data_IF_313339308131
#
_entry.id   IF_313339308131
#
_cell.length_a   1.000
_cell.length_b   1.000
_cell.length_c   1.000
_cell.angle_alpha   90.00
_cell.angle_beta   90.00
_cell.angle_gamma   90.00
#
_symmetry.space_group_name_H-M   'P 1'
#
loop_
_entity.id
_entity.type
_entity.pdbx_description
1 polymer ?
#
# COMPACT_ATOMS: atom_id res chain seq x y z
N UNK A 1 18.51 13.66 -6.90
CA UNK A 1 17.53 14.21 -5.83
C UNK A 1 17.98 14.27 -4.49
N UNK A 2 18.23 14.92 -3.63
CA UNK A 2 17.81 14.17 -1.99
C UNK A 2 16.42 14.01 -1.35
N UNK A 3 16.23 13.29 -1.00
CA UNK A 3 14.98 12.98 -0.18
C UNK A 3 15.36 12.13 1.10
N UNK A 4 14.39 13.31 2.17
CA UNK A 4 14.23 12.79 3.33
C UNK A 4 13.21 12.00 3.77
N UNK A 5 13.47 10.25 3.52
CA UNK A 5 11.74 9.70 3.94
C UNK A 5 11.53 9.46 5.57
N UNK A 6 11.02 9.67 6.25
CA UNK A 6 10.19 9.00 7.75
C UNK A 6 9.22 8.27 7.56
N UNK A 7 9.70 7.29 8.57
CA UNK A 7 8.45 6.20 8.72
C UNK A 7 8.00 5.71 10.41
N UNK A 8 6.74 5.10 10.37
CA UNK A 8 6.56 4.64 11.76
C UNK A 8 5.63 3.70 11.38
N UNK A 9 5.54 2.50 12.31
CA UNK A 9 4.40 1.83 12.28
C UNK A 9 4.31 1.43 13.71
N UNK A 10 2.03 1.35 13.93
CA UNK A 10 2.15 1.03 15.44
C UNK A 10 1.26 -0.33 15.32
N UNK A 11 0.87 -1.70 15.51
CA UNK A 11 -0.13 -2.36 15.16
C UNK A 11 -1.09 -1.99 16.48
N UNK A 12 -2.23 -1.99 16.14
CA UNK A 12 -3.73 -1.61 16.63
C UNK A 12 -4.02 -2.39 18.15
N UNK A 13 -4.24 -1.90 19.05
CA UNK A 13 -4.93 -2.64 20.23
C UNK A 13 -5.92 -3.59 20.08
N UNK A 14 -6.47 -3.71 18.89
CA UNK A 14 -7.80 -4.98 18.99
C UNK A 14 -6.87 -6.12 19.66
N UNK A 15 -6.89 -7.10 20.23
CA UNK A 15 -7.00 -8.24 20.93
C UNK A 15 -7.48 -9.14 19.50
N UNK A 16 -7.94 -8.83 19.08
CA UNK A 16 -8.36 -9.98 17.58
C UNK A 16 -7.59 -10.14 16.66
N UNK A 17 -6.55 -9.39 16.72
CA UNK A 17 -5.50 -9.05 15.54
C UNK A 17 -4.25 -8.81 16.75
N UNK A 18 -3.91 -10.35 16.76
CA UNK A 18 -2.24 -10.37 17.57
C UNK A 18 -1.25 -9.96 16.65
N UNK A 19 -1.11 -10.08 15.32
CA UNK A 19 0.05 -9.66 14.51
C UNK A 19 -0.75 -9.02 14.11
N UNK A 20 1.07 -7.82 13.80
CA UNK A 20 0.88 -6.39 12.94
C UNK A 20 0.76 -7.14 11.15
N UNK A 21 -0.95 -6.86 10.85
CA UNK A 21 -1.15 -6.79 9.24
C UNK A 21 -0.63 -5.61 8.01
N UNK A 22 -0.54 -4.82 8.82
CA UNK A 22 0.18 -3.78 7.83
C UNK A 22 1.72 -4.15 7.68
N UNK A 23 2.45 -3.80 6.37
CA UNK A 23 3.68 -3.29 5.87
C UNK A 23 4.06 -2.29 5.48
N UNK A 24 5.13 -2.15 5.44
CA UNK A 24 5.67 -0.43 4.49
C UNK A 24 6.91 -1.48 3.91
N UNK A 25 7.62 -0.29 2.60
CA UNK A 25 8.16 -0.26 1.75
C UNK A 25 9.10 0.94 1.82
N UNK A 26 10.67 1.28 2.49
CA UNK A 26 11.10 2.54 2.70
C UNK A 26 11.89 2.45 1.06
N UNK A 27 11.71 2.15 0.01
CA UNK A 27 12.90 2.24 -0.89
C UNK A 27 13.76 0.67 -0.41
N UNK A 28 14.63 0.46 0.50
CA UNK A 28 15.36 -0.34 1.00
C UNK A 28 14.99 -1.31 1.48
N UNK A 29 13.83 -1.38 2.60
CA UNK A 29 13.73 -2.92 3.09
C UNK A 29 12.06 -2.91 3.32
N UNK A 30 11.69 -4.14 3.29
CA UNK A 30 10.43 -4.26 3.52
C UNK A 30 9.86 -4.86 5.35
N UNK A 31 9.65 -3.98 5.95
CA UNK A 31 9.16 -3.84 7.13
C UNK A 31 7.77 -4.26 8.05
N UNK A 32 7.67 -4.95 8.36
CA UNK A 32 6.35 -5.41 9.31
C UNK A 32 6.99 -6.04 10.65
N UNK A 33 6.84 -4.58 11.69
CA UNK A 33 6.87 -4.52 12.92
C UNK A 33 5.75 -4.22 13.72
N UNK A 34 5.80 -5.32 15.21
CA UNK A 34 4.32 -4.56 15.75
C UNK A 34 4.41 -2.95 16.34
N UNK A 35 5.47 -2.36 16.64
CA UNK A 35 5.95 -1.39 16.83
C UNK A 35 7.28 -0.79 16.70
N UNK A 36 7.06 0.19 15.31
CA UNK A 36 8.51 0.68 15.25
C UNK A 36 7.96 2.33 15.11
N UNK A 37 8.59 2.75 16.06
CA UNK A 37 9.23 3.99 16.55
C UNK A 37 9.51 4.56 15.00
N UNK A 38 9.25 6.55 15.33
CA UNK A 38 9.58 7.23 14.32
C UNK A 38 11.04 7.05 13.69
N UNK A 39 11.18 6.43 12.57
CA UNK A 39 12.70 6.47 11.80
C UNK A 39 12.66 7.12 10.87
N UNK A 40 14.16 7.53 10.37
CA UNK A 40 14.15 7.84 9.10
C UNK A 40 15.39 7.81 8.05
N UNK A 41 15.50 7.97 6.87
CA UNK A 41 16.77 7.85 6.13
C UNK A 41 16.45 8.76 4.76
N UNK A 42 18.23 9.33 4.91
CA UNK A 42 18.07 10.57 3.74
C UNK A 42 18.86 9.39 2.26
N UNK A 43 18.10 9.63 1.26
CA UNK A 43 18.43 9.15 0.17
C UNK A 43 18.62 10.00 -0.91
N UNK A 44 20.23 9.49 -2.23
CA UNK A 44 20.17 10.28 -3.24
C UNK A 44 20.48 9.28 -4.02
N UNK A 45 19.21 9.26 -5.00
CA UNK A 45 18.58 8.38 -5.85
C UNK A 45 17.82 9.29 -7.15
N UNK A 46 17.89 8.83 -8.23
CA UNK A 46 17.02 9.34 -9.49
C UNK A 46 15.83 8.88 -9.22
N UNK A 47 15.56 7.36 -8.74
CA UNK A 47 14.15 7.13 -8.70
C UNK A 47 14.00 6.33 -7.62
N UNK A 48 13.15 6.75 -6.76
CA UNK A 48 12.53 6.14 -5.18
C UNK A 48 11.65 5.58 -5.21
N UNK A 49 11.22 4.78 -4.68
CA UNK A 49 9.58 3.83 -4.74
C UNK A 49 8.94 4.01 -3.11
N UNK A 50 8.37 4.31 -2.67
CA UNK A 50 7.72 3.59 -1.40
C UNK A 50 6.45 2.90 -1.44
N UNK A 51 5.97 2.12 -0.40
CA UNK A 51 4.64 1.94 -0.22
C UNK A 51 4.34 1.19 1.12
N UNK A 52 3.03 1.55 0.97
CA UNK A 52 2.28 0.30 2.65
C UNK A 52 1.29 -0.33 1.78
N UNK A 53 1.06 -1.82 2.62
CA UNK A 53 0.02 -2.38 2.64
C UNK A 53 -0.56 -3.02 3.98
N UNK A 54 -1.58 -2.54 3.90
CA UNK A 54 -2.54 -3.03 4.43
C UNK A 54 -3.17 -4.52 4.82
N UNK A 55 -2.82 -5.42 5.17
CA UNK A 55 -3.59 -7.07 5.36
C UNK A 55 -5.12 -7.13 5.36
N UNK A 56 -5.89 -7.26 4.92
CA UNK A 56 -7.28 -7.37 5.16
C UNK A 56 -7.84 -7.94 6.38
N UNK A 57 -8.24 -7.47 7.73
CA UNK A 57 -8.31 -7.66 8.43
C UNK A 57 -10.10 -8.89 8.92
N UNK A 58 -10.22 -10.30 9.26
CA UNK A 58 -10.68 -11.40 8.86
C UNK A 58 -10.56 -12.10 8.00
N UNK A 59 -9.46 -12.07 7.14
CA UNK A 59 -8.97 -13.12 6.32
C UNK A 59 -7.57 -14.11 6.75
N UNK A 60 -7.35 -14.85 6.49
CA UNK A 60 -6.51 -16.13 6.51
C UNK A 60 -5.02 -15.24 6.22
N UNK A 61 -3.91 -15.41 7.60
CA UNK A 61 -2.54 -14.70 7.42
C UNK A 61 -2.25 -12.98 6.67
N UNK A 62 -3.49 -12.26 6.78
CA UNK A 62 -3.19 -10.84 6.25
C UNK A 62 -2.06 -10.37 6.33
N UNK A 63 -1.10 -10.83 7.44
CA UNK A 63 0.17 -10.18 7.41
C UNK A 63 1.23 -10.38 6.09
N UNK A 64 0.48 -12.03 6.06
CA UNK A 64 1.92 -12.49 4.83
C UNK A 64 1.11 -12.09 3.72
N UNK A 65 -0.35 -11.81 3.53
CA UNK A 65 -0.50 -10.89 2.40
C UNK A 65 -0.12 -8.91 2.07
N UNK A 66 0.06 -8.90 2.98
CA UNK A 66 0.96 -7.42 2.85
C UNK A 66 2.22 -7.32 3.14
N UNK A 67 3.12 -8.15 3.44
CA UNK A 67 4.14 -8.24 3.59
C UNK A 67 4.72 -9.14 1.91
N UNK A 68 4.17 -10.14 1.37
CA UNK A 68 4.28 -11.02 -0.10
C UNK A 68 4.14 -9.51 -1.17
N UNK A 69 2.90 -8.71 -1.00
CA UNK A 69 2.94 -7.81 -2.07
C UNK A 69 3.70 -6.80 -2.17
N UNK A 70 4.47 -6.14 -0.72
CA UNK A 70 5.54 -5.34 -0.74
C UNK A 70 6.85 -5.97 -1.76
N UNK A 71 7.28 -7.40 -0.94
CA UNK A 71 8.45 -7.89 -1.44
C UNK A 71 8.47 -8.24 -2.96
N UNK A 72 7.27 -8.57 -3.45
CA UNK A 72 7.14 -8.42 -5.41
C UNK A 72 7.17 -7.17 -5.78
N UNK A 73 6.60 -6.44 -5.53
CA UNK A 73 6.64 -4.70 -5.55
C UNK A 73 8.42 -4.11 -5.37
N UNK A 74 8.76 -4.46 -4.45
CA UNK A 74 10.32 -4.28 -5.01
C UNK A 74 11.37 -4.92 -5.47
N UNK A 75 11.05 -5.97 -5.41
CA UNK A 75 11.56 -7.01 -6.56
C UNK A 75 11.68 -6.84 -7.83
N UNK A 76 10.32 -6.54 -8.12
CA UNK A 76 10.07 -5.93 -9.18
C UNK A 76 10.95 -4.40 -9.55
N UNK A 77 10.51 -3.72 -9.30
CA UNK A 77 11.01 -2.09 -8.94
C UNK A 77 13.04 -2.34 -9.49
N UNK A 78 13.27 -3.07 -8.74
CA UNK A 78 14.77 -3.53 -8.21
C UNK A 78 15.22 -3.90 -9.51
N UNK A 79 14.53 -4.77 -10.44
CA UNK A 79 14.63 -5.34 -11.49
C UNK A 79 14.70 -4.57 -12.99
N UNK A 80 14.23 -3.88 -12.87
CA UNK A 80 13.50 -2.47 -13.70
C UNK A 80 12.12 -2.69 -14.28
N UNK A 81 11.27 -3.33 -13.56
CA UNK A 81 9.88 -2.77 -13.99
C UNK A 81 9.15 -1.72 -13.67
N UNK A 82 8.50 -1.18 -14.73
CA UNK A 82 7.68 -0.11 -14.86
C UNK A 82 6.61 -0.06 -13.78
N UNK A 83 6.83 0.92 -13.55
CA UNK A 83 5.47 1.38 -12.45
C UNK A 83 4.05 2.04 -13.25
N UNK A 84 3.42 1.05 -14.05
CA UNK A 84 2.73 1.22 -14.51
C UNK A 84 1.64 -0.45 -13.88
N UNK A 85 0.00 0.23 -14.84
CA UNK A 85 -1.23 -1.07 -14.73
C UNK A 85 -0.31 -2.33 -14.71
N UNK A 86 0.59 -2.60 -15.59
CA UNK A 86 1.05 -3.80 -15.96
C UNK A 86 1.68 -4.71 -14.37
N UNK A 87 2.56 -3.92 -13.84
CA UNK A 87 3.15 -4.09 -12.45
C UNK A 87 2.22 -4.64 -11.68
N UNK A 88 0.90 -4.03 -11.32
CA UNK A 88 -0.25 -4.71 -10.67
C UNK A 88 -0.57 -6.05 -10.99
N UNK A 89 -1.16 -6.14 -11.98
CA UNK A 89 -1.77 -7.13 -12.55
C UNK A 89 -0.28 -8.39 -12.61
N UNK A 90 0.85 -8.06 -12.27
CA UNK A 90 1.87 -9.14 -12.31
C UNK A 90 2.22 -9.70 -10.56
N UNK A 91 2.34 -8.59 -10.19
CA UNK A 91 1.96 -8.61 -9.14
C UNK A 91 1.14 -9.72 -8.12
N UNK A 92 -0.29 -8.94 -8.79
CA UNK A 92 -1.43 -9.71 -8.27
C UNK A 92 -1.45 -11.46 -8.28
N UNK A 93 -0.87 -11.76 -9.51
CA UNK A 93 -0.64 -13.30 -10.16
C UNK A 93 0.03 -13.59 -9.45
N UNK A 94 1.68 -13.00 -8.91
CA UNK A 94 2.35 -13.58 -7.83
C UNK A 94 1.97 -13.36 -6.38
N UNK A 95 1.03 -13.02 -6.22
CA UNK A 95 0.28 -12.93 -4.75
C UNK A 95 -0.38 -14.23 -4.92
N UNK A 96 -1.24 -14.70 -6.07
CA UNK A 96 -2.08 -15.37 -6.38
C UNK A 96 -0.98 -16.95 -6.00
N UNK A 97 0.10 -17.37 -6.66
CA UNK A 97 0.62 -17.73 -6.95
C UNK A 97 1.08 -18.86 -5.46
N UNK A 98 1.37 -17.90 -4.79
CA UNK A 98 1.99 -18.08 -3.45
C UNK A 98 1.19 -18.65 -2.11
N UNK A 99 -0.11 -17.28 -2.62
CA UNK A 99 -1.06 -17.58 -1.39
C UNK A 99 -2.50 -18.09 -1.81
N UNK A 100 -2.70 -18.42 -2.55
CA UNK A 100 -3.84 -19.10 -3.25
C UNK A 100 -4.60 -20.67 -2.29
N UNK A 101 -3.28 -21.35 -1.96
CA UNK A 101 -3.35 -22.31 -1.15
C UNK A 101 -3.55 -22.68 -0.12
N UNK A 102 -3.46 -24.07 0.64
CA UNK A 102 -3.49 -24.12 2.11
C UNK A 102 -4.34 -22.89 2.61
N UNK A 103 -3.68 -22.85 4.00
CA UNK A 103 -4.37 -22.41 5.12
C UNK A 103 -3.89 -20.23 4.79
N UNK A 104 -3.24 -20.02 3.51
CA UNK A 104 -3.62 -18.57 3.07
C UNK A 104 -4.47 -18.37 1.96
N UNK A 105 -5.68 -19.61 1.74
CA UNK A 105 -6.57 -19.26 0.99
C UNK A 105 -7.61 -17.74 1.13
N UNK A 106 -7.91 -17.03 0.43
CA UNK A 106 -8.06 -16.04 0.58
C UNK A 106 -7.84 -14.93 1.00
N UNK A 107 -6.32 -15.44 1.70
CA UNK A 107 -5.54 -13.75 2.47
C UNK A 107 -5.71 -12.82 1.11
N UNK A 108 -6.14 -11.62 1.48
CA UNK A 108 -5.74 -10.13 0.92
C UNK A 108 -5.38 -8.58 1.54
N UNK A 109 -4.77 -8.02 0.81
CA UNK A 109 -4.31 -6.96 1.26
C UNK A 109 -4.94 -5.54 0.27
N UNK A 110 -4.40 -4.29 1.00
CA UNK A 110 -4.27 -3.51 0.19
C UNK A 110 -3.04 -3.26 -0.57
N UNK A 111 -3.10 -2.00 -1.29
CA UNK A 111 -1.42 -1.31 -1.88
C UNK A 111 -1.68 -0.18 -2.16
N UNK A 112 -0.95 1.08 -1.23
CA UNK A 112 -0.63 2.31 -1.80
C UNK A 112 0.86 2.70 -2.06
N UNK A 113 1.41 2.59 -3.30
CA UNK A 113 2.39 2.92 -3.66
C UNK A 113 2.89 4.41 -4.34
N UNK A 114 4.00 5.19 -4.14
CA UNK A 114 4.30 5.74 -5.08
C UNK A 114 6.02 5.67 -5.48
N UNK A 115 5.82 6.69 -6.90
CA UNK A 115 7.26 6.93 -7.08
C UNK A 115 7.89 8.02 -7.83
N UNK A 116 9.06 8.57 -7.32
CA UNK A 116 9.62 9.74 -7.17
C UNK A 116 10.61 9.76 -8.66
N UNK A 117 10.76 10.11 -9.41
CA UNK A 117 11.64 10.31 -10.42
C UNK A 117 11.96 12.10 -10.88
N UNK A 118 12.92 12.66 -10.37
CA UNK A 118 12.86 14.01 -10.45
C UNK A 118 11.35 14.75 -9.90
N UNK A 119 11.10 16.00 -11.12
CA UNK A 119 9.95 16.32 -10.63
C UNK A 119 8.54 15.38 -10.29
N UNK A 120 8.57 14.20 -10.90
CA UNK A 120 7.24 13.22 -11.31
C UNK A 120 7.05 12.69 -10.31
N UNK A 121 5.88 11.96 -9.24
CA UNK A 121 5.34 11.87 -8.65
C UNK A 121 4.23 10.47 -9.28
N UNK A 122 4.70 9.59 -9.33
CA UNK A 122 3.44 8.44 -10.02
C UNK A 122 2.61 7.74 -8.49
N UNK A 123 1.43 8.04 -8.87
CA UNK A 123 0.93 6.87 -7.81
C UNK A 123 -0.20 5.42 -8.02
N UNK A 124 0.21 4.71 -7.35
CA UNK A 124 -0.65 3.31 -7.84
C UNK A 124 -1.33 3.23 -6.26
N UNK A 125 -2.46 2.45 -6.59
CA UNK A 125 -3.32 1.95 -5.05
C UNK A 125 -4.20 0.99 -5.55
N UNK A 126 -4.11 -0.30 -4.84
CA UNK A 126 -5.54 -0.87 -4.78
C UNK A 126 -5.73 -0.94 -3.47
N UNK A 127 -7.12 -0.85 -2.83
CA UNK A 127 -7.99 -0.56 -1.63
C UNK A 127 -8.17 0.72 -1.31
N UNK A 128 -8.19 0.64 -0.32
CA UNK A 128 -8.56 2.19 1.10
C UNK A 128 -7.27 2.80 1.38
N UNK A 129 -6.00 2.03 1.45
CA UNK A 129 -4.78 2.81 1.87
C UNK A 129 -4.50 4.10 0.80
N UNK A 130 -4.11 4.63 1.32
CA UNK A 130 -4.17 6.26 0.80
C UNK A 130 -2.46 6.68 0.47
N UNK A 131 -2.45 8.09 -0.25
CA UNK A 131 -1.59 8.96 -0.76
C UNK A 131 -2.13 10.34 -0.90
N UNK A 132 -1.29 11.13 0.44
CA UNK A 132 -1.42 12.59 0.17
C UNK A 132 -0.19 13.11 -0.42
N UNK A 133 -0.44 14.22 -0.62
CA UNK A 133 0.72 15.72 -1.31
C UNK A 133 0.14 16.54 -0.05
N UNK A 134 1.10 17.08 0.82
CA UNK A 134 0.71 18.05 1.16
C UNK A 134 1.72 18.91 0.61
N UNK A 135 0.98 20.49 0.51
CA UNK A 135 1.89 21.63 -0.08
C UNK A 135 3.09 22.14 0.37
N UNK A 136 3.38 23.01 0.38
CA UNK A 136 4.26 24.31 1.14
C UNK A 136 3.54 24.99 1.80
N UNK A 137 2.40 25.44 1.38
CA UNK A 137 1.36 25.97 1.46
C UNK A 137 0.36 25.51 2.72
N UNK A 138 0.52 23.96 3.37
CA UNK A 138 -0.15 23.57 4.28
C UNK A 138 -1.06 22.64 3.53
N UNK A 139 -1.84 22.65 2.55
CA UNK A 139 -2.63 22.19 1.66
C UNK A 139 -2.73 20.79 1.71
N UNK A 140 -3.27 20.05 2.02
CA UNK A 140 -3.59 18.55 1.45
C UNK A 140 -4.09 17.94 0.34
N UNK A 141 -3.48 17.47 -0.27
CA UNK A 141 -4.55 16.70 -1.24
C UNK A 141 -4.42 15.09 -1.30
N UNK A 142 -5.31 14.50 -1.63
CA UNK A 142 -5.24 13.17 -1.63
C UNK A 142 -5.15 12.61 -3.19
N UNK A 143 -3.94 11.89 -3.27
CA UNK A 143 -3.58 11.44 -5.04
C UNK A 143 -3.91 10.18 -5.42
N UNK A 144 -4.93 9.55 -4.58
CA UNK A 144 -4.93 8.18 -4.44
C UNK A 144 -6.67 7.76 -4.11
N UNK A 145 -7.43 7.14 -4.93
CA UNK A 145 -8.63 6.71 -4.83
C UNK A 145 -9.28 5.35 -4.40
N UNK A 146 -9.74 5.78 -3.14
CA UNK A 146 -10.20 4.70 -2.17
C UNK A 146 -10.97 3.43 -3.14
N UNK A 147 -10.74 2.19 -3.36
CA UNK A 147 -11.39 1.23 -3.84
C UNK A 147 -12.43 1.08 -2.86
N UNK A 148 -13.74 1.09 -2.44
CA UNK A 148 -14.63 0.51 -1.46
C UNK A 148 -15.82 0.59 -2.47
N UNK A 149 -16.63 -0.24 -2.07
CA UNK A 149 -18.17 -1.07 -2.27
C UNK A 149 -18.91 0.42 -2.46
N UNK A 150 -18.76 1.39 -1.93
CA UNK A 150 -19.54 2.47 -2.11
C UNK A 150 -18.96 3.82 -3.53
N UNK A 151 -17.71 3.55 -3.52
CA UNK A 151 -16.93 4.24 -4.69
C UNK A 151 -17.51 3.72 -6.24
N UNK A 152 -17.52 2.23 -5.93
CA UNK A 152 -17.48 1.42 -6.47
C UNK A 152 -19.20 1.43 -7.21
N UNK A 153 -20.06 1.62 -6.34
CA UNK A 153 -21.58 2.03 -6.69
C UNK A 153 -21.41 3.43 -7.11
N UNK A 154 -21.03 4.35 -7.17
CA UNK A 154 -21.00 5.34 -7.07
C UNK A 154 -20.89 5.66 -8.21
N UNK A 155 -19.62 5.06 -8.98
CA UNK A 155 -18.72 4.88 -10.44
C UNK A 155 -19.62 4.62 -11.27
N UNK A 156 -20.92 3.46 -11.26
CA UNK A 156 -22.16 2.95 -12.06
C UNK A 156 -22.87 3.41 -11.89
N UNK A 157 -22.95 4.28 -11.22
CA UNK A 157 -24.37 5.13 -11.16
C UNK A 157 -25.10 4.91 -10.09
N UNK A 158 -25.41 3.79 -9.12
CA UNK A 158 -25.92 3.24 -8.27
C UNK A 158 -25.75 3.83 -6.86
N UNK A 159 -25.30 4.99 -6.62
CA UNK A 159 -24.95 5.55 -5.55
C UNK A 159 -24.90 6.79 -5.93
N UNK A 160 -24.93 7.83 -4.63
CA UNK A 160 -24.67 9.61 -4.82
C UNK A 160 -23.57 9.26 -3.54
N UNK A 161 -22.67 10.37 -4.23
CA UNK A 161 -22.04 11.23 -3.12
C UNK A 161 -22.62 11.95 -1.96
N UNK A 162 -21.85 10.95 -0.96
CA UNK A 162 -22.65 11.39 0.49
C UNK A 162 -23.58 10.89 0.79
N UNK A 163 -24.19 9.78 0.53
CA UNK A 163 -24.97 9.02 0.84
C UNK A 163 -24.67 8.00 2.13
N UNK A 164 -25.43 7.67 3.45
CA UNK A 164 -24.27 7.15 4.56
C UNK A 164 -25.25 5.61 4.46
N UNK A 165 -24.75 5.01 3.30
CA UNK A 165 -24.59 3.44 2.88
C UNK A 165 -24.54 2.64 5.14
N UNK A 166 -25.57 2.30 5.60
CA UNK A 166 -25.64 1.55 7.20
C UNK A 166 -25.17 0.34 6.56
N UNK A 167 -23.79 0.21 7.44
CA UNK A 167 -23.03 -1.03 7.10
C UNK A 167 -23.32 -2.21 8.26
#
# INVERSE_FOLDING_TARGET
MILDIAYTQHQGTDWRYPVQQDALWNSVEVIQSRNRLPAGLQTHADVISLAVADGLGGTPQAERASRTVLEELAAAIQGGALFDRGLVRRIHARLCDRLAFGETIGSATTLAAVQIQGEQCSVMNVGDSRVYRLSSQGEWQQLSRDHTVLNGMIARGEAEEGEEYAT
#
